data_IF_576035233500
#
_entry.id   IF_576035233500
#
_cell.length_a   1.000
_cell.length_b   1.000
_cell.length_c   1.000
_cell.angle_alpha   90.00
_cell.angle_beta   90.00
_cell.angle_gamma   90.00
#
_symmetry.space_group_name_H-M   'P 1'
#
loop_
_entity.id
_entity.type
_entity.pdbx_description
1 polymer ?
#
# COMPACT_ATOMS: atom_id res chain seq x y z
N UNK A 1 -32.97 -5.29 -2.41
CA UNK A 1 -31.38 -5.96 -3.00
C UNK A 1 -31.58 -5.98 -4.26
N UNK A 2 -32.20 -5.95 -5.40
CA UNK A 2 -31.87 -6.14 -6.78
C UNK A 2 -31.22 -4.33 -7.13
N UNK A 3 -32.17 -3.54 -6.76
CA UNK A 3 -32.11 -2.35 -7.00
C UNK A 3 -30.66 -1.53 -6.32
N UNK A 4 -30.26 -1.82 -5.09
CA UNK A 4 -29.23 -1.54 -4.54
C UNK A 4 -27.36 -1.89 -5.65
N UNK A 5 -27.69 -3.25 -5.83
CA UNK A 5 -27.12 -4.12 -6.58
C UNK A 5 -26.82 -3.04 -8.14
N UNK A 6 -27.76 -2.51 -8.74
CA UNK A 6 -28.11 -2.06 -9.71
C UNK A 6 -27.26 -0.37 -9.29
N UNK A 7 -27.93 0.23 -8.62
CA UNK A 7 -27.68 1.84 -8.20
C UNK A 7 -25.70 1.75 -7.85
N UNK A 8 -25.65 0.38 -7.21
CA UNK A 8 -23.47 0.16 -7.04
C UNK A 8 -23.09 0.01 -7.94
N UNK A 9 -23.52 -0.54 -9.20
CA UNK A 9 -22.79 -1.33 -10.48
C UNK A 9 -22.91 -0.28 -11.38
N UNK A 10 -24.22 0.83 -11.18
CA UNK A 10 -24.21 2.06 -12.26
C UNK A 10 -23.13 3.23 -11.53
N UNK A 11 -22.82 3.24 -10.05
CA UNK A 11 -21.94 3.90 -9.64
C UNK A 11 -20.58 3.25 -9.76
N UNK A 12 -20.35 2.53 -9.99
CA UNK A 12 -19.17 1.71 -9.83
C UNK A 12 -18.64 1.96 -11.75
N UNK A 13 -19.56 1.49 -12.49
CA UNK A 13 -19.47 1.66 -14.43
C UNK A 13 -19.16 3.39 -14.57
N UNK A 14 -19.84 3.93 -13.93
CA UNK A 14 -19.91 5.41 -14.13
C UNK A 14 -18.44 6.36 -12.96
N UNK A 15 -17.68 5.85 -12.02
CA UNK A 15 -16.45 5.77 -11.61
C UNK A 15 -15.59 5.41 -12.93
N UNK A 16 -15.73 4.07 -13.41
CA UNK A 16 -14.96 3.81 -14.57
C UNK A 16 -15.06 4.40 -15.43
N UNK A 17 -16.10 5.02 -16.08
CA UNK A 17 -16.19 5.86 -17.50
C UNK A 17 -15.64 7.71 -17.16
N UNK A 18 -15.23 7.98 -16.08
CA UNK A 18 -14.26 8.95 -16.31
C UNK A 18 -13.51 8.91 -17.20
N UNK A 19 -13.07 9.44 -18.41
CA UNK A 19 -12.15 9.05 -18.98
C UNK A 19 -11.19 8.73 -18.62
N UNK A 20 -10.31 8.25 -18.73
CA UNK A 20 -8.69 7.93 -18.45
C UNK A 20 -7.98 8.82 -19.50
N UNK A 21 -8.06 9.79 -18.76
CA UNK A 21 -6.88 10.97 -19.09
C UNK A 21 -5.97 10.60 -18.73
N UNK A 22 -5.29 9.95 -18.88
CA UNK A 22 -3.89 10.10 -19.64
C UNK A 22 -3.65 11.09 -20.18
N UNK A 23 -4.13 12.30 -19.47
CA UNK A 23 -3.79 13.61 -19.31
C UNK A 23 -1.98 13.72 -18.83
N UNK A 24 -1.28 13.28 -19.10
CA UNK A 24 0.09 13.34 -19.29
C UNK A 24 0.14 14.41 -18.38
N UNK A 25 1.32 13.58 -16.86
CA UNK A 25 1.40 14.40 -15.87
C UNK A 25 2.75 15.39 -16.27
N UNK A 26 1.86 16.69 -16.60
CA UNK A 26 3.01 17.54 -16.99
C UNK A 26 3.46 18.41 -16.10
N UNK A 27 4.46 18.70 -15.51
CA UNK A 27 4.97 19.79 -14.26
C UNK A 27 6.16 20.90 -14.47
N UNK A 28 5.70 21.43 -14.05
CA UNK A 28 6.96 22.90 -14.10
C UNK A 28 7.80 22.39 -13.86
N UNK A 29 9.06 22.63 -15.16
CA UNK A 29 10.12 21.42 -15.20
C UNK A 29 11.03 22.11 -16.19
N UNK A 30 12.32 21.87 -16.30
CA UNK A 30 12.99 22.26 -17.57
C UNK A 30 13.69 20.77 -17.81
N UNK A 31 14.69 21.49 -19.32
CA UNK A 31 15.32 20.87 -19.99
C UNK A 31 16.92 21.37 -20.17
N UNK A 32 18.16 20.66 -19.95
CA UNK A 32 19.85 21.20 -20.31
C UNK A 32 19.80 20.43 -21.28
N UNK A 33 20.31 21.42 -22.35
CA UNK A 33 20.77 20.89 -23.33
C UNK A 33 22.32 21.02 -23.04
N UNK A 34 22.68 19.53 -24.66
CA UNK A 34 24.57 19.39 -24.04
C UNK A 34 25.31 20.38 -24.11
N UNK A 35 24.86 21.61 -24.49
CA UNK A 35 26.04 22.75 -24.58
C UNK A 35 25.30 23.69 -22.99
N UNK A 36 24.87 23.27 -22.31
CA UNK A 36 24.40 24.00 -21.00
C UNK A 36 23.37 24.63 -20.95
N UNK A 37 22.20 25.33 -22.04
CA UNK A 37 21.23 26.21 -21.97
C UNK A 37 20.65 24.91 -21.77
N UNK A 38 19.56 26.27 -20.46
CA UNK A 38 18.17 25.51 -19.89
C UNK A 38 17.11 26.14 -20.69
N UNK A 39 16.36 25.50 -20.89
CA UNK A 39 14.65 25.40 -21.47
C UNK A 39 13.81 25.42 -20.38
N UNK A 40 13.22 25.82 -19.92
CA UNK A 40 12.01 26.08 -18.63
C UNK A 40 10.53 25.57 -19.26
N UNK A 41 9.85 24.95 -18.91
CA UNK A 41 8.74 24.50 -19.59
C UNK A 41 8.00 24.15 -18.33
N UNK A 42 7.49 22.91 -19.68
CA UNK A 42 6.85 21.26 -18.29
C UNK A 42 7.34 20.25 -19.15
N UNK A 43 7.68 19.67 -18.36
CA UNK A 43 8.54 18.02 -18.00
C UNK A 43 7.38 17.19 -17.72
N UNK A 44 7.20 16.09 -18.68
CA UNK A 44 6.77 14.70 -18.01
C UNK A 44 7.13 14.10 -16.68
N UNK A 45 6.21 13.98 -15.52
CA UNK A 45 6.72 13.86 -14.58
C UNK A 45 6.97 12.32 -14.32
N UNK A 46 5.70 12.07 -15.40
CA UNK A 46 5.90 10.35 -15.53
C UNK A 46 7.10 10.33 -16.72
N UNK A 47 8.25 9.17 -16.67
CA UNK A 47 8.76 8.92 -18.07
C UNK A 47 7.85 7.72 -18.96
N UNK A 48 8.09 7.10 -20.12
CA UNK A 48 7.97 5.87 -20.72
C UNK A 48 8.20 4.68 -19.80
N UNK A 49 7.44 3.68 -20.01
CA UNK A 49 7.80 2.28 -19.79
C UNK A 49 9.04 1.77 -19.71
N UNK A 50 9.68 2.32 -20.54
CA UNK A 50 11.31 1.68 -20.37
C UNK A 50 12.33 3.03 -19.49
N UNK A 51 11.98 3.88 -19.60
CA UNK A 51 12.39 5.42 -18.35
C UNK A 51 13.57 5.72 -19.63
N UNK A 52 13.01 5.51 -20.77
CA UNK A 52 14.02 6.20 -21.51
C UNK A 52 14.03 7.35 -22.78
N UNK A 53 12.42 7.93 -22.32
CA UNK A 53 12.55 8.97 -23.05
C UNK A 53 11.46 9.77 -21.87
N UNK A 54 11.70 11.35 -21.94
CA UNK A 54 10.56 12.11 -21.32
C UNK A 54 10.13 13.67 -21.92
N UNK A 55 8.82 13.42 -22.06
CA UNK A 55 8.05 14.47 -23.08
C UNK A 55 8.65 16.17 -22.45
N UNK A 56 8.61 16.73 -23.26
CA UNK A 56 8.80 18.43 -22.48
C UNK A 56 7.53 19.06 -23.60
N UNK A 57 6.69 20.32 -22.93
CA UNK A 57 6.19 21.56 -22.96
C UNK A 57 6.70 22.58 -23.41
N UNK A 58 6.97 23.55 -24.02
CA UNK A 58 7.30 24.77 -23.73
C UNK A 58 6.18 25.64 -23.13
N UNK A 59 4.95 25.24 -23.35
CA UNK A 59 3.84 26.12 -23.20
C UNK A 59 2.66 25.19 -23.21
N UNK A 60 1.70 24.97 -21.91
CA UNK A 60 0.81 24.47 -22.01
C UNK A 60 0.11 24.46 -23.49
N UNK A 61 0.02 24.48 -24.05
CA UNK A 61 -0.65 24.46 -25.92
C UNK A 61 0.52 23.84 -26.53
N UNK A 62 1.72 23.65 -26.19
CA UNK A 62 2.79 23.54 -27.06
C UNK A 62 2.30 22.00 -27.74
N UNK A 63 3.13 21.45 -28.81
CA UNK A 63 3.11 19.66 -28.89
C UNK A 63 4.17 19.51 -28.09
N UNK A 64 4.27 18.56 -27.77
CA UNK A 64 5.32 17.74 -27.09
C UNK A 64 6.30 17.45 -27.79
N UNK A 65 7.56 17.77 -27.12
CA UNK A 65 8.74 17.53 -27.61
C UNK A 65 9.49 16.07 -27.05
N UNK A 66 10.15 15.03 -27.83
CA UNK A 66 10.32 14.20 -26.89
C UNK A 66 11.89 13.99 -26.64
N UNK A 67 12.67 13.63 -25.36
CA UNK A 67 14.07 13.86 -25.73
C UNK A 67 14.48 12.43 -24.73
N UNK A 68 15.61 12.20 -25.21
CA UNK A 68 16.55 10.61 -24.60
C UNK A 68 17.39 11.25 -23.95
N UNK A 69 18.09 10.02 -23.42
CA UNK A 69 19.91 10.89 -22.73
C UNK A 69 20.28 10.97 -23.94
N UNK A 70 20.29 10.85 -25.17
CA UNK A 70 21.38 11.35 -26.26
C UNK A 70 21.21 12.82 -26.08
N UNK A 71 19.62 13.10 -26.53
CA UNK A 71 19.82 14.66 -26.93
C UNK A 71 20.34 15.85 -25.72
N UNK A 72 19.83 15.37 -24.32
CA UNK A 72 20.30 16.60 -23.33
C UNK A 72 20.75 15.85 -22.62
N UNK A 73 21.13 16.71 -21.50
CA UNK A 73 22.15 16.82 -20.39
C UNK A 73 21.51 16.29 -18.65
N UNK A 74 20.22 16.70 -19.30
CA UNK A 74 19.43 16.64 -18.26
C UNK A 74 18.02 17.08 -18.17
N UNK A 75 17.69 16.82 -16.93
CA UNK A 75 16.04 17.48 -16.69
C UNK A 75 15.67 17.70 -15.61
N UNK A 76 14.92 18.68 -14.92
CA UNK A 76 14.05 18.66 -13.58
C UNK A 76 13.27 18.96 -13.18
N UNK A 77 12.45 19.04 -12.15
CA UNK A 77 11.45 19.60 -11.54
C UNK A 77 12.00 20.96 -10.18
N UNK A 78 11.92 21.74 -10.36
CA UNK A 78 12.62 22.66 -8.90
C UNK A 78 11.74 22.44 -7.84
N UNK A 79 12.70 22.25 -6.65
CA UNK A 79 12.51 21.94 -5.46
C UNK A 79 12.29 20.10 -5.73
N UNK A 80 12.58 19.40 -6.64
CA UNK A 80 11.92 18.06 -6.59
C UNK A 80 13.26 16.97 -6.71
N UNK A 81 12.98 16.40 -8.02
CA UNK A 81 14.06 15.47 -8.65
C UNK A 81 14.88 16.49 -9.71
N UNK A 82 15.20 15.84 -9.85
CA UNK A 82 16.83 16.32 -10.67
C UNK A 82 17.41 14.73 -11.30
N UNK A 83 17.42 15.31 -13.12
CA UNK A 83 18.03 13.91 -13.29
C UNK A 83 19.27 14.33 -14.68
N UNK A 84 20.09 13.79 -14.16
CA UNK A 84 21.51 14.03 -15.33
C UNK A 84 21.52 12.72 -16.10
N UNK A 85 22.30 13.14 -17.23
CA UNK A 85 22.87 11.97 -18.50
C UNK A 85 24.19 11.79 -18.13
N UNK A 86 24.29 10.37 -17.71
CA UNK A 86 25.64 9.78 -17.62
C UNK A 86 25.76 8.60 -18.48
N UNK A 87 27.13 8.22 -18.64
CA UNK A 87 27.64 6.87 -19.64
C UNK A 87 27.40 5.43 -18.67
N UNK A 88 26.89 4.72 -18.88
CA UNK A 88 27.24 3.05 -18.45
C UNK A 88 28.25 2.60 -19.20
N UNK A 89 29.00 2.14 -18.94
CA UNK A 89 29.98 1.25 -19.62
C UNK A 89 29.63 -0.25 -19.23
N UNK A 90 29.42 -0.63 -20.14
CA UNK A 90 28.64 -2.21 -20.05
C UNK A 90 29.79 -3.15 -20.43
N UNK A 91 30.30 -4.36 -19.19
CA UNK A 91 31.45 -4.88 -19.15
C UNK A 91 31.40 -6.05 -20.69
N UNK A 92 30.59 -6.30 -20.99
CA UNK A 92 30.13 -7.47 -22.13
C UNK A 92 29.78 -6.78 -23.52
N UNK A 93 29.62 -5.23 -23.52
CA UNK A 93 29.27 -4.42 -25.03
C UNK A 93 30.62 -3.50 -24.61
N UNK A 94 30.90 -2.97 -26.10
CA UNK A 94 31.54 -2.03 -26.36
C UNK A 94 30.92 -0.59 -26.61
N UNK A 95 29.69 -0.47 -26.76
CA UNK A 95 28.37 0.49 -26.57
C UNK A 95 28.03 1.03 -25.73
N UNK A 96 28.61 2.67 -25.33
CA UNK A 96 28.33 3.13 -24.28
C UNK A 96 26.95 3.56 -24.04
N UNK A 97 25.75 3.13 -23.28
CA UNK A 97 24.76 3.39 -22.66
C UNK A 97 24.73 5.07 -22.32
N UNK A 98 23.69 5.95 -22.76
CA UNK A 98 23.39 7.31 -22.30
C UNK A 98 22.71 6.82 -20.89
N UNK A 99 22.18 7.25 -20.20
CA UNK A 99 21.02 7.28 -19.32
C UNK A 99 21.06 8.47 -18.80
N UNK A 100 19.18 8.97 -17.90
CA UNK A 100 18.80 9.57 -17.04
C UNK A 100 19.30 8.80 -16.01
N UNK A 101 20.02 9.48 -14.80
CA UNK A 101 20.19 9.03 -13.55
C UNK A 101 19.57 10.46 -12.91
N UNK A 102 18.92 9.61 -11.36
CA UNK A 102 18.38 10.60 -10.82
C UNK A 102 19.40 11.17 -9.63
N UNK A 103 19.91 12.57 -9.72
CA UNK A 103 20.99 13.01 -8.64
C UNK A 103 20.15 13.47 -7.88
N UNK A 104 20.84 13.13 -6.55
CA UNK A 104 20.41 13.35 -5.18
C UNK A 104 21.39 14.18 -4.70
N UNK A 105 22.41 13.96 -4.50
CA UNK A 105 23.39 15.26 -4.47
C UNK A 105 24.11 15.45 -5.59
N UNK A 106 24.44 16.72 -5.20
CA UNK A 106 25.73 17.37 -5.91
C UNK A 106 26.62 18.20 -5.47
N UNK A 107 27.84 18.16 -5.52
CA UNK A 107 28.76 18.93 -4.85
C UNK A 107 29.79 18.07 -5.12
N UNK A 108 31.14 18.04 -4.80
CA UNK A 108 32.53 17.70 -4.81
C UNK A 108 32.57 16.37 -5.05
N UNK A 109 31.68 15.14 -4.20
CA UNK A 109 31.11 13.98 -4.82
C UNK A 109 29.23 14.22 -5.17
N UNK A 110 28.97 13.57 -6.13
CA UNK A 110 27.68 13.95 -6.72
C UNK A 110 26.97 11.75 -6.30
N UNK A 111 26.01 12.04 -5.85
CA UNK A 111 25.59 10.82 -5.50
C UNK A 111 24.20 10.53 -6.43
N UNK A 112 24.30 9.29 -7.53
CA UNK A 112 22.89 9.16 -8.09
C UNK A 112 22.54 7.82 -7.62
N UNK A 113 20.93 7.81 -8.46
CA UNK A 113 20.21 6.88 -8.19
C UNK A 113 20.01 6.14 -9.85
N UNK A 114 20.04 4.86 -10.15
CA UNK A 114 19.61 4.21 -11.67
C UNK A 114 19.10 3.12 -10.89
N UNK A 115 17.76 2.85 -11.54
CA UNK A 115 17.06 1.23 -11.24
C UNK A 115 17.29 0.60 -9.96
N UNK A 116 17.07 1.67 -9.01
CA UNK A 116 17.79 0.80 -7.65
C UNK A 116 19.16 1.03 -7.53
N UNK A 117 19.87 0.92 -7.96
CA UNK A 117 21.39 0.91 -7.45
C UNK A 117 22.43 2.26 -7.52
N UNK A 118 22.86 2.68 -6.47
CA UNK A 118 23.28 4.17 -6.34
C UNK A 118 24.87 4.02 -6.53
N UNK A 119 24.93 5.24 -7.63
CA UNK A 119 26.34 5.51 -7.99
C UNK A 119 26.82 6.80 -7.42
N UNK A 120 28.27 6.81 -7.36
CA UNK A 120 28.92 8.04 -6.57
C UNK A 120 30.09 8.67 -8.36
N UNK A 121 30.03 9.59 -8.06
CA UNK A 121 31.01 10.36 -9.01
C UNK A 121 31.59 11.72 -8.09
N UNK A 122 32.90 11.66 -8.33
CA UNK A 122 33.81 12.88 -7.71
C UNK A 122 34.24 14.16 -9.00
N UNK A 123 33.81 14.96 -8.33
CA UNK A 123 34.53 16.33 -9.56
C UNK A 123 36.07 15.75 -9.97
N UNK A 124 36.81 16.02 -9.41
CA UNK A 124 38.07 15.34 -9.79
C UNK A 124 38.31 14.28 -10.64
N UNK A 125 37.06 13.58 -10.85
CA UNK A 125 37.33 12.35 -12.09
C UNK A 125 35.49 12.34 -12.58
N UNK A 126 34.99 13.20 -13.24
CA UNK A 126 33.88 13.25 -13.29
C UNK A 126 33.25 12.33 -14.60
N UNK A 127 34.05 11.73 -14.83
CA UNK A 127 34.25 10.73 -16.21
C UNK A 127 33.57 9.25 -15.39
N UNK A 128 34.13 9.47 -14.62
CA UNK A 128 34.07 7.54 -13.47
C UNK A 128 33.10 7.90 -12.46
N UNK A 129 32.44 6.97 -13.25
CA UNK A 129 31.07 6.29 -12.25
C UNK A 129 31.41 4.85 -10.98
N UNK A 130 31.17 5.41 -10.22
CA UNK A 130 31.06 4.59 -8.85
C UNK A 130 30.10 3.51 -8.48
N UNK A 131 30.19 2.24 -9.00
CA UNK A 131 28.61 1.10 -8.38
C UNK A 131 28.96 1.21 -6.59
N UNK A 132 27.82 1.70 -6.14
CA UNK A 132 28.00 0.67 -5.10
C UNK A 132 27.03 -0.13 -4.87
N UNK A 133 27.30 -1.40 -3.92
CA UNK A 133 26.87 -2.44 -4.10
C UNK A 133 26.91 -3.33 -3.10
N UNK A 134 26.88 -4.58 -2.73
CA UNK A 134 26.57 -5.69 -1.57
C UNK A 134 26.35 -6.74 -2.35
N UNK A 135 27.16 -7.49 -1.85
CA UNK A 135 27.35 -9.35 -2.49
C UNK A 135 27.18 -9.96 -1.55
N UNK A 136 26.80 -10.90 -1.52
CA UNK A 136 26.39 -12.39 -0.05
C UNK A 136 27.65 -13.72 -0.52
N UNK A 137 28.28 -13.61 0.70
CA UNK A 137 29.14 -14.92 0.47
C UNK A 137 28.79 -16.30 1.25
N UNK A 138 28.94 -17.06 1.33
CA UNK A 138 28.16 -18.50 1.86
C UNK A 138 29.37 -19.22 2.47
N UNK A 139 29.77 -18.89 3.60
CA UNK A 139 30.48 -19.82 5.08
C UNK A 139 30.17 -20.86 5.46
N UNK A 140 30.94 -21.77 5.74
CA UNK A 140 30.30 -22.40 6.91
C UNK A 140 30.94 -22.46 8.54
N UNK A 141 29.92 -22.03 9.33
CA UNK A 141 30.47 -21.55 11.04
C UNK A 141 31.46 -22.59 11.14
N UNK A 142 31.86 -21.85 12.54
CA UNK A 142 32.53 -22.98 13.17
C UNK A 142 31.66 -24.23 14.00
N UNK A 143 30.25 -24.20 13.73
CA UNK A 143 29.20 -25.42 13.97
C UNK A 143 28.46 -26.22 12.77
N UNK A 144 29.17 -26.12 11.86
CA UNK A 144 29.25 -26.73 10.40
C UNK A 144 27.70 -26.30 10.07
N UNK A 145 27.37 -25.43 9.68
CA UNK A 145 26.02 -24.93 9.65
C UNK A 145 26.08 -23.59 8.53
N UNK A 146 25.65 -23.92 7.11
CA UNK A 146 26.11 -23.18 6.35
C UNK A 146 25.86 -21.45 6.15
N UNK A 147 26.11 -20.61 6.74
CA UNK A 147 25.70 -18.79 6.94
C UNK A 147 26.02 -17.98 5.61
N UNK A 148 25.28 -17.03 5.29
CA UNK A 148 25.76 -15.81 4.44
C UNK A 148 26.02 -14.85 5.19
N UNK A 149 27.33 -13.98 4.69
CA UNK A 149 27.36 -12.53 5.33
C UNK A 149 27.50 -11.73 4.29
N UNK A 150 27.03 -10.52 4.36
CA UNK A 150 27.23 -9.50 2.99
C UNK A 150 28.37 -9.00 3.21
N UNK A 151 29.15 -9.03 1.85
CA UNK A 151 30.38 -8.47 1.67
C UNK A 151 29.63 -6.65 1.20
N UNK A 152 30.12 -5.99 1.83
CA UNK A 152 29.64 -4.57 2.12
C UNK A 152 30.64 -3.21 1.02
N UNK A 153 30.80 -3.70 -0.34
CA UNK A 153 31.41 -3.18 -1.47
C UNK A 153 31.45 -1.76 -1.29
N UNK A 154 30.38 -1.39 -1.40
CA UNK A 154 30.11 0.25 -1.57
C UNK A 154 30.88 0.87 -0.26
N UNK A 155 31.19 0.11 1.04
CA UNK A 155 32.22 0.48 2.41
C UNK A 155 33.29 0.98 1.61
N UNK A 156 34.33 -0.07 0.73
CA UNK A 156 35.66 0.16 0.46
C UNK A 156 35.16 1.47 -0.66
N UNK A 157 34.14 1.44 -1.68
CA UNK A 157 34.58 2.15 -2.51
C UNK A 157 34.80 3.85 -2.11
N UNK A 158 33.64 3.87 -1.40
CA UNK A 158 33.60 5.21 -0.32
C UNK A 158 34.65 5.48 0.43
N UNK A 159 34.74 4.59 1.03
CA UNK A 159 36.37 5.14 1.75
C UNK A 159 37.48 5.24 0.80
N UNK A 160 37.88 4.57 -0.10
CA UNK A 160 38.69 5.05 -1.48
C UNK A 160 38.40 6.37 -2.04
N UNK A 161 37.11 7.14 -1.87
CA UNK A 161 36.80 8.25 -2.83
C UNK A 161 37.14 9.33 -1.82
N UNK A 162 36.51 9.13 -0.48
CA UNK A 162 36.45 10.13 0.55
C UNK A 162 37.94 10.06 1.34
N UNK A 163 38.95 9.52 1.25
CA UNK A 163 39.92 9.45 1.94
C UNK A 163 40.80 10.65 2.19
N UNK A 164 40.88 11.89 1.72
CA UNK A 164 40.35 13.35 1.84
C UNK A 164 40.04 13.80 2.79
N UNK A 165 38.91 12.91 3.61
CA UNK A 165 38.35 13.71 5.02
C UNK A 165 38.18 12.84 5.69
N UNK A 166 39.17 12.66 6.78
CA UNK A 166 39.44 11.78 7.66
C UNK A 166 38.26 11.55 8.59
N UNK A 167 37.64 12.50 8.89
CA UNK A 167 36.07 12.69 9.58
C UNK A 167 35.17 11.64 9.50
N UNK A 168 35.30 11.52 7.98
CA UNK A 168 33.96 10.15 7.20
C UNK A 168 34.83 8.73 7.96
N UNK A 169 36.13 8.43 7.93
CA UNK A 169 36.71 7.04 7.89
C UNK A 169 35.28 6.10 9.19
N UNK A 170 35.21 6.63 10.16
CA UNK A 170 34.16 6.07 10.75
C UNK A 170 32.67 5.97 10.68
N UNK A 171 31.92 7.09 9.94
CA UNK A 171 30.95 6.86 9.45
C UNK A 171 30.51 6.38 8.17
N UNK A 172 31.31 5.90 7.46
CA UNK A 172 31.35 5.50 6.20
C UNK A 172 31.62 3.58 6.41
N UNK A 173 32.18 2.98 7.77
CA UNK A 173 32.19 2.08 7.96
C UNK A 173 30.79 1.43 8.34
N UNK A 174 30.23 2.15 8.97
CA UNK A 174 28.34 1.99 9.55
C UNK A 174 27.25 2.15 8.75
N UNK A 175 27.82 2.47 7.46
CA UNK A 175 27.00 3.33 6.42
C UNK A 175 26.10 2.36 5.65
N UNK A 176 24.52 2.17 5.61
CA UNK A 176 23.82 1.26 4.85
C UNK A 176 23.47 1.23 3.46
N UNK A 177 23.47 0.51 2.67
CA UNK A 177 23.35 1.31 1.25
C UNK A 177 21.65 1.31 1.02
N UNK A 178 21.34 2.79 1.46
CA UNK A 178 19.74 3.23 1.79
C UNK A 178 20.27 4.44 1.02
N UNK A 179 19.34 5.12 0.56
CA UNK A 179 18.91 6.63 0.10
C UNK A 179 19.25 7.99 1.01
N UNK A 180 18.49 7.12 2.36
CA UNK A 180 19.02 8.48 3.59
C UNK A 180 20.39 8.35 4.10
N UNK A 181 20.84 6.96 4.31
CA UNK A 181 22.19 6.89 4.91
C UNK A 181 22.94 7.50 3.70
N UNK A 182 23.40 6.75 2.38
CA UNK A 182 24.22 7.45 1.50
C UNK A 182 23.96 8.80 1.24
N UNK A 183 22.98 9.35 1.26
CA UNK A 183 22.83 11.13 0.97
C UNK A 183 23.32 11.93 2.47
N UNK A 184 22.93 11.66 3.60
CA UNK A 184 23.39 12.00 4.51
C UNK A 184 24.93 12.02 4.50
N UNK A 185 25.27 11.05 4.52
CA UNK A 185 26.99 10.80 4.42
C UNK A 185 27.78 11.41 3.33
N UNK A 186 26.98 11.45 1.97
CA UNK A 186 27.75 12.41 0.92
C UNK A 186 27.79 13.64 1.12
N UNK A 187 26.67 14.44 1.78
CA UNK A 187 26.27 15.72 2.03
C UNK A 187 27.31 16.01 3.06
N UNK A 188 27.45 15.19 3.94
CA UNK A 188 28.54 15.34 5.01
C UNK A 188 30.18 15.39 4.40
N UNK A 189 30.50 14.73 3.87
CA UNK A 189 31.80 14.43 2.67
C UNK A 189 31.71 16.04 2.02
N UNK A 190 31.16 16.43 1.27
CA UNK A 190 30.96 17.75 0.69
C UNK A 190 30.75 18.83 1.76
N UNK A 191 30.41 18.68 2.64
CA UNK A 191 30.63 19.78 3.43
C UNK A 191 31.91 19.94 4.14
N UNK A 192 33.29 18.68 4.26
CA UNK A 192 34.18 18.80 4.51
C UNK A 192 35.11 19.23 3.53
N UNK A 193 34.71 18.47 2.34
CA UNK A 193 35.60 18.38 0.95
C UNK A 193 35.57 19.85 0.19
N UNK A 194 34.48 20.17 0.04
CA UNK A 194 34.58 21.78 -0.78
C UNK A 194 33.91 22.61 0.11
N UNK A 195 33.30 22.15 1.01
CA UNK A 195 32.29 23.72 2.09
C UNK A 195 31.10 23.21 1.75
N UNK A 196 29.89 23.55 2.70
CA UNK A 196 29.00 23.57 2.77
C UNK A 196 27.72 24.36 2.05
N UNK A 197 28.39 25.40 1.22
CA UNK A 197 27.38 26.07 0.34
C UNK A 197 27.73 25.40 -1.14
N UNK A 198 28.74 24.69 -1.55
CA UNK A 198 28.97 24.46 -3.01
C UNK A 198 28.39 23.05 -3.10
N UNK A 199 27.08 22.47 -2.28
CA UNK A 199 26.48 21.40 -2.55
C UNK A 199 24.64 21.71 -2.93
N UNK A 200 24.19 20.75 -3.52
CA UNK A 200 22.51 20.91 -3.43
C UNK A 200 22.39 19.44 -3.57
N UNK A 201 21.08 19.55 -2.29
CA UNK A 201 20.55 18.11 -2.28
C UNK A 201 19.22 18.27 -3.12
N UNK A 202 18.56 17.17 -3.74
CA UNK A 202 17.39 17.11 -4.08
C UNK A 202 16.31 16.77 -3.02
N UNK A 203 15.30 17.03 -3.56
CA UNK A 203 14.02 16.47 -2.61
C UNK A 203 14.22 17.09 -1.08
N UNK A 204 14.92 17.90 -0.93
CA UNK A 204 15.81 18.26 0.57
C UNK A 204 14.26 19.01 1.23
N UNK A 205 13.23 19.49 0.37
CA UNK A 205 11.68 20.02 1.05
C UNK A 205 11.21 18.65 1.24
N UNK A 206 11.08 17.42 0.81
CA UNK A 206 10.09 16.59 0.68
C UNK A 206 10.48 15.69 2.07
N UNK A 207 9.85 15.13 2.97
CA UNK A 207 9.63 14.37 3.85
C UNK A 207 9.87 12.90 3.58
N UNK A 208 10.77 12.76 4.93
CA UNK A 208 10.96 10.81 4.56
C UNK A 208 10.14 10.06 4.97
N UNK A 209 9.29 10.88 5.42
CA UNK A 209 8.29 10.53 6.39
C UNK A 209 7.05 11.39 6.44
N UNK A 210 5.50 10.84 6.52
CA UNK A 210 4.27 11.92 6.77
C UNK A 210 2.99 11.09 7.07
N UNK A 211 2.55 11.39 8.37
CA UNK A 211 1.36 11.19 8.65
C UNK A 211 0.37 12.14 8.62
N UNK A 212 -0.83 11.33 8.24
CA UNK A 212 -2.16 12.22 7.86
C UNK A 212 -2.67 11.49 8.15
N UNK A 213 -3.49 11.97 9.61
CA UNK A 213 -4.71 11.40 10.35
C UNK A 213 -6.44 12.01 9.54
N UNK A 214 -7.23 11.28 10.14
CA UNK A 214 -8.22 11.21 9.73
C UNK A 214 -9.29 10.83 10.37
N UNK A 215 -10.57 11.33 10.20
CA UNK A 215 -11.81 10.86 10.84
C UNK A 215 -12.68 10.01 9.81
N UNK A 216 -13.27 8.57 9.83
CA UNK A 216 -13.69 8.25 9.21
C UNK A 216 -14.96 8.05 9.43
N UNK A 217 -16.40 7.88 8.89
CA UNK A 217 -17.52 6.94 9.44
C UNK A 217 -17.88 6.40 7.96
N UNK A 218 -18.69 5.14 7.90
CA UNK A 218 -19.16 4.57 7.03
C UNK A 218 -20.56 3.76 7.64
N UNK A 219 -21.38 3.72 6.28
CA UNK A 219 -22.59 2.48 6.34
C UNK A 219 -22.06 1.40 5.82
N UNK A 220 -22.19 0.67 6.36
CA UNK A 220 -21.86 -0.75 5.80
C UNK A 220 -23.14 -1.93 5.80
N UNK A 221 -22.93 -2.58 4.79
CA UNK A 221 -23.95 -3.54 5.05
C UNK A 221 -23.40 -5.09 4.54
N UNK A 222 -24.13 -5.95 5.50
CA UNK A 222 -23.47 -7.39 6.01
C UNK A 222 -24.02 -8.30 5.32
N UNK A 223 -23.56 -9.29 5.07
CA UNK A 223 -24.03 -11.23 5.10
C UNK A 223 -23.08 -12.13 5.78
N UNK A 224 -23.96 -13.12 5.91
CA UNK A 224 -22.72 -13.96 6.88
C UNK A 224 -23.86 -15.19 6.07
N UNK A 225 -22.96 -16.23 6.01
CA UNK A 225 -22.83 -17.62 5.66
C UNK A 225 -22.73 -18.46 6.44
N UNK A 226 -23.18 -19.75 6.57
CA UNK A 226 -22.27 -20.80 6.64
C UNK A 226 -22.10 -21.78 6.38
N UNK A 227 -21.14 -23.19 6.06
CA UNK A 227 -21.41 -24.00 5.07
C UNK A 227 -20.61 -25.51 6.21
N UNK A 228 -21.36 -26.11 6.29
CA UNK A 228 -21.09 -27.11 6.79
C UNK A 228 -20.55 -28.61 6.27
N UNK A 229 -20.05 -29.58 6.64
CA UNK A 229 -20.16 -30.94 6.24
C UNK A 229 -20.09 -31.86 7.17
N UNK A 230 -20.39 -31.70 8.50
CA UNK A 230 -20.75 -32.17 9.44
C UNK A 230 -22.03 -32.32 10.33
N UNK A 231 -23.06 -33.41 10.13
CA UNK A 231 -24.26 -32.88 10.61
C UNK A 231 -24.74 -32.68 11.72
N UNK A 232 -23.56 -32.16 12.74
CA UNK A 232 -23.86 -31.25 14.04
C UNK A 232 -24.40 -29.98 14.07
N UNK A 233 -23.89 -29.26 12.54
CA UNK A 233 -24.08 -28.21 12.22
C UNK A 233 -25.24 -27.80 11.32
N UNK A 234 -25.78 -29.06 10.93
CA UNK A 234 -27.21 -28.35 9.88
C UNK A 234 -28.24 -27.60 9.73
N UNK A 235 -28.01 -27.21 11.51
CA UNK A 235 -29.01 -25.91 11.67
C UNK A 235 -28.72 -24.69 11.36
N UNK A 236 -26.89 -24.75 10.77
CA UNK A 236 -26.03 -23.62 10.02
C UNK A 236 -26.25 -23.90 8.54
N UNK A 237 -25.99 -24.76 8.34
CA UNK A 237 -26.37 -25.17 6.84
C UNK A 237 -27.41 -24.55 6.07
N UNK A 238 -28.70 -25.02 6.73
CA UNK A 238 -29.84 -24.78 6.47
C UNK A 238 -30.38 -23.27 6.88
N UNK A 239 -29.37 -22.54 7.28
CA UNK A 239 -29.74 -20.97 7.98
C UNK A 239 -29.30 -19.80 7.28
N UNK A 240 -30.53 -18.87 6.58
CA UNK A 240 -30.34 -17.90 5.60
C UNK A 240 -30.60 -17.29 6.97
N UNK A 241 -29.58 -16.49 7.11
CA UNK A 241 -28.88 -15.12 7.71
C UNK A 241 -29.71 -14.02 7.31
N UNK A 242 -30.38 -13.02 8.01
CA UNK A 242 -30.58 -11.47 7.63
C UNK A 242 -29.41 -10.97 6.92
N UNK A 243 -29.78 -9.79 6.30
CA UNK A 243 -28.49 -9.39 5.74
C UNK A 243 -28.98 -7.73 6.84
N UNK A 244 -27.51 -7.32 7.38
CA UNK A 244 -27.63 -6.02 8.45
C UNK A 244 -27.25 -4.71 7.62
N UNK A 245 -27.57 -3.80 7.90
CA UNK A 245 -26.67 -2.09 7.60
C UNK A 245 -26.47 -1.90 9.17
N UNK A 246 -25.54 -1.54 9.42
CA UNK A 246 -25.51 -0.53 10.17
C UNK A 246 -24.20 0.65 10.12
N UNK A 247 -23.96 1.28 10.78
CA UNK A 247 -22.78 2.78 10.86
C UNK A 247 -21.83 2.60 11.49
N UNK A 248 -20.58 2.96 11.30
CA UNK A 248 -19.45 2.58 11.34
C UNK A 248 -18.83 3.98 11.71
N UNK A 249 -17.68 4.36 12.62
CA UNK A 249 -16.70 5.34 13.18
C UNK A 249 -15.62 4.46 13.37
N UNK A 250 -14.08 5.65 13.40
CA UNK A 250 -13.57 5.50 13.75
C UNK A 250 -12.51 6.83 13.16
N UNK A 251 -10.69 6.32 13.31
CA UNK A 251 -9.66 6.83 12.72
C UNK A 251 -9.15 6.60 11.97
N UNK A 252 -8.24 7.06 10.89
CA UNK A 252 -7.32 6.61 9.85
C UNK A 252 -6.02 7.33 10.27
N UNK A 253 -4.88 6.85 9.52
CA UNK A 253 -3.90 7.10 9.63
C UNK A 253 -3.23 6.64 8.12
N UNK A 254 -2.88 8.02 7.44
CA UNK A 254 -2.24 7.57 6.28
C UNK A 254 -1.03 7.74 6.41
N UNK A 255 0.02 6.53 6.21
CA UNK A 255 1.65 7.01 6.79
C UNK A 255 2.26 6.73 4.78
N UNK A 256 2.94 8.09 4.52
CA UNK A 256 3.37 7.49 3.27
C UNK A 256 5.17 8.07 3.49
N UNK A 257 5.56 8.47 2.17
CA UNK A 257 7.02 9.25 2.12
C UNK A 257 6.85 9.79 1.01
N UNK A 258 6.89 11.22 1.35
CA UNK A 258 6.59 11.85 0.15
C UNK A 258 7.90 11.69 -0.71
N UNK A 259 8.85 11.86 -0.19
CA UNK A 259 10.28 11.84 -1.02
C UNK A 259 10.40 10.74 -1.95
N UNK A 260 9.45 9.51 -1.33
CA UNK A 260 10.05 8.16 -2.19
C UNK A 260 8.74 7.99 -3.52
N UNK A 261 7.62 8.06 -2.79
CA UNK A 261 6.74 7.82 -3.65
C UNK A 261 5.67 9.20 -2.70
N UNK A 262 4.96 10.02 -3.72
CA UNK A 262 3.58 10.76 -3.48
C UNK A 262 2.49 10.24 -3.39
N UNK A 263 2.79 9.36 -4.12
CA UNK A 263 0.87 8.62 -4.10
C UNK A 263 1.01 7.30 -3.57
N UNK A 264 1.57 6.81 -3.08
CA UNK A 264 1.53 5.78 -2.23
C UNK A 264 1.32 5.86 -0.62
N UNK A 265 0.49 5.41 -0.35
CA UNK A 265 0.53 5.11 1.45
C UNK A 265 0.11 3.68 1.82
N UNK A 266 0.47 3.47 3.27
CA UNK A 266 0.08 2.42 4.10
C UNK A 266 -1.00 3.36 4.95
N UNK A 267 -2.54 2.82 4.78
CA UNK A 267 -3.68 3.28 5.91
C UNK A 267 -3.65 2.44 6.61
N UNK A 268 -3.60 2.82 7.93
CA UNK A 268 -3.97 1.64 8.70
C UNK A 268 -5.40 2.72 9.85
N UNK A 269 -6.62 2.15 10.01
CA UNK A 269 -7.62 2.36 10.32
C UNK A 269 -8.36 1.61 11.50
N UNK A 270 -8.90 2.43 12.25
CA UNK A 270 -9.35 1.54 13.35
C UNK A 270 -10.61 2.14 13.60
N UNK A 271 -11.77 1.12 13.37
CA UNK A 271 -12.88 1.55 13.51
C UNK A 271 -14.22 0.96 14.38
N UNK A 272 -14.97 1.04 14.78
CA UNK A 272 -15.80 0.34 15.99
C UNK A 272 -17.25 0.11 14.91
N UNK A 273 -18.04 -1.01 15.44
CA UNK A 273 -19.19 -1.56 14.65
C UNK A 273 -19.56 -2.36 15.60
N UNK A 274 -21.10 -2.35 15.65
CA UNK A 274 -21.87 -3.22 16.39
C UNK A 274 -23.12 -3.80 15.39
N UNK A 275 -23.20 -5.31 15.14
CA UNK A 275 -24.33 -5.65 14.44
C UNK A 275 -24.79 -6.82 14.95
N UNK A 276 -25.90 -7.46 14.11
CA UNK A 276 -26.62 -8.64 14.78
C UNK A 276 -27.42 -9.00 13.14
N UNK A 277 -27.13 -10.49 13.54
CA UNK A 277 -27.45 -12.02 12.78
C UNK A 277 -28.96 -12.44 13.33
N UNK A 278 -30.09 -12.96 12.43
CA UNK A 278 -30.68 -13.86 12.55
C UNK A 278 -31.36 -15.06 11.98
N UNK A 279 -31.60 -15.99 12.08
CA UNK A 279 -32.00 -16.92 10.84
C UNK A 279 -32.73 -18.05 11.58
N UNK A 280 -33.88 -18.39 11.33
CA UNK A 280 -35.05 -19.74 11.55
C UNK A 280 -35.08 -20.70 10.94
N UNK A 281 -33.85 -21.18 11.18
CA UNK A 281 -33.81 -22.97 9.43
C UNK A 281 -34.96 -23.62 10.13
N UNK A 282 -35.30 -24.44 9.59
CA UNK A 282 -36.46 -25.55 9.62
C UNK A 282 -35.77 -26.88 8.68
N UNK A 283 -35.47 -28.03 9.55
CA UNK A 283 -34.82 -29.07 8.71
C UNK A 283 -35.56 -30.99 9.13
N UNK A 284 -35.72 -32.07 8.48
CA UNK A 284 -35.85 -33.03 8.96
C UNK A 284 -34.59 -33.45 8.55
N UNK A 285 -34.09 -34.77 10.06
CA UNK A 285 -33.38 -35.20 10.31
C UNK A 285 -33.59 -36.50 10.60
N UNK A 286 -33.44 -38.33 10.69
CA UNK A 286 -33.97 -38.73 11.11
C UNK A 286 -35.54 -39.20 11.51
N UNK A 287 -36.20 -38.51 10.89
CA UNK A 287 -37.73 -38.42 10.82
C UNK A 287 -38.44 -37.30 11.78
N UNK A 288 -37.53 -36.57 12.22
CA UNK A 288 -37.28 -35.32 13.43
C UNK A 288 -37.70 -34.08 12.53
N UNK A 289 -38.38 -33.34 12.78
CA UNK A 289 -38.43 -32.05 12.40
C UNK A 289 -37.86 -30.90 13.53
N UNK A 290 -36.71 -30.25 13.13
CA UNK A 290 -35.55 -29.25 13.72
C UNK A 290 -36.50 -27.98 13.33
N UNK A 291 -37.17 -26.99 14.06
CA UNK A 291 -37.02 -25.41 13.61
C UNK A 291 -36.35 -24.87 14.93
N UNK A 292 -35.49 -24.08 14.34
CA UNK A 292 -34.24 -23.18 14.99
C UNK A 292 -34.61 -21.81 14.93
N UNK A 293 -34.27 -21.33 16.18
CA UNK A 293 -34.06 -19.79 16.27
C UNK A 293 -33.13 -19.57 16.49
N UNK A 294 -31.96 -18.33 15.56
CA UNK A 294 -30.76 -18.02 15.88
C UNK A 294 -30.71 -16.68 16.25
N UNK A 295 -29.96 -16.41 16.79
CA UNK A 295 -29.54 -14.69 17.15
C UNK A 295 -27.98 -14.33 17.37
N UNK A 296 -27.01 -13.77 16.43
CA UNK A 296 -25.71 -13.78 16.65
C UNK A 296 -25.99 -11.86 16.89
N UNK A 297 -25.08 -11.38 18.27
CA UNK A 297 -24.75 -10.26 18.15
C UNK A 297 -23.57 -9.71 18.61
N UNK A 298 -23.03 -8.93 17.83
CA UNK A 298 -21.91 -8.30 17.67
C UNK A 298 -21.15 -7.15 18.00
N UNK A 299 -20.31 -6.79 18.46
CA UNK A 299 -19.61 -5.53 18.66
C UNK A 299 -17.76 -5.88 18.71
N UNK A 300 -17.43 -4.69 17.74
CA UNK A 300 -15.98 -5.20 17.65
C UNK A 300 -14.94 -3.84 17.11
N UNK A 301 -13.70 -4.15 17.40
CA UNK A 301 -13.01 -2.72 17.30
C UNK A 301 -12.19 -4.17 15.54
N UNK A 302 -12.82 -2.93 14.81
CA UNK A 302 -12.21 -3.62 13.23
C UNK A 302 -10.63 -2.66 12.85
N UNK A 303 -9.55 -3.59 12.61
CA UNK A 303 -8.10 -2.89 12.76
C UNK A 303 -8.08 -3.08 11.08
N UNK A 304 -7.84 -2.40 10.63
CA UNK A 304 -7.57 -2.38 9.01
C UNK A 304 -6.11 -2.16 8.55
N UNK A 305 -5.78 -2.14 8.19
CA UNK A 305 -3.81 -2.32 7.09
C UNK A 305 -4.35 -2.35 5.49
N UNK A 306 -4.15 -1.46 4.59
CA UNK A 306 -4.41 -1.71 3.33
C UNK A 306 -3.21 -0.53 2.56
N UNK A 307 -2.64 -1.26 1.26
CA UNK A 307 -2.22 -0.03 0.74
C UNK A 307 -3.08 0.65 -0.06
N UNK A 308 -2.67 1.59 -0.14
CA UNK A 308 -3.45 3.11 -1.03
C UNK A 308 -2.90 3.61 -2.03
N UNK A 309 -2.92 3.35 -3.69
CA UNK A 309 -2.23 4.09 -4.11
C UNK A 309 -3.44 5.28 -4.51
N UNK A 310 -3.08 6.68 -4.30
CA UNK A 310 -3.84 8.13 -4.98
C UNK A 310 -3.11 7.63 -6.56
N UNK A 311 -4.83 8.55 -7.50
CA UNK A 311 -3.93 9.03 -8.60
C UNK A 311 -4.23 10.07 -8.95
N UNK A 312 -3.20 10.62 -9.51
CA UNK A 312 -3.23 11.99 -10.38
C UNK A 312 -4.32 12.76 -10.05
N UNK A 313 -4.54 14.21 -9.62
CA UNK A 313 -5.71 14.82 -9.64
C UNK A 313 -5.67 15.73 -8.86
N UNK A 314 -6.37 17.53 -9.04
CA UNK A 314 -5.98 18.30 -8.58
C UNK A 314 -7.61 18.81 -7.68
N UNK A 315 -8.74 18.58 -8.16
CA UNK A 315 -9.55 18.65 -7.04
C UNK A 315 -10.40 17.93 -6.94
N UNK A 316 -10.54 16.89 -7.84
CA UNK A 316 -11.32 14.79 -7.58
C UNK A 316 -9.84 14.35 -7.78
N UNK A 317 -9.18 13.57 -6.73
CA UNK A 317 -8.51 12.71 -6.82
C UNK A 317 -8.87 11.62 -6.77
N UNK A 318 -8.76 10.88 -7.71
CA UNK A 318 -9.00 8.97 -7.42
C UNK A 318 -7.81 8.36 -6.45
N UNK A 319 -8.34 7.21 -6.16
CA UNK A 319 -7.48 6.06 -5.16
C UNK A 319 -8.33 4.79 -5.38
N UNK A 320 -7.08 4.21 -4.77
CA UNK A 320 -7.43 2.38 -4.73
C UNK A 320 -6.54 1.74 -4.10
N UNK A 321 -7.39 0.90 -2.90
CA UNK A 321 -6.32 0.62 -1.40
C UNK A 321 -6.77 -0.72 -1.74
N UNK A 322 -5.67 -2.12 -1.33
CA UNK A 322 -6.02 -3.37 -0.93
C UNK A 322 -5.37 -3.81 0.08
N UNK A 323 -5.96 -4.55 0.95
CA UNK A 323 -5.37 -5.19 2.26
C UNK A 323 -5.91 -6.13 2.72
N UNK A 324 -6.07 -5.99 4.47
CA UNK A 324 -6.02 -7.10 5.51
C UNK A 324 -7.17 -6.34 6.34
N UNK A 325 -7.88 -7.32 7.33
CA UNK A 325 -8.28 -6.33 8.52
C UNK A 325 -8.48 -7.67 9.52
N UNK A 326 -8.84 -7.25 10.71
CA UNK A 326 -9.09 -8.03 12.04
C UNK A 326 -9.88 -7.28 12.53
N UNK A 327 -10.88 -8.49 13.18
CA UNK A 327 -11.97 -7.73 13.75
C UNK A 327 -11.78 -8.30 15.47
N UNK A 328 -11.43 -7.54 16.96
CA UNK A 328 -11.27 -7.59 17.74
C UNK A 328 -12.69 -7.92 18.42
N UNK A 329 -13.20 -8.74 18.74
CA UNK A 329 -14.97 -8.82 19.27
C UNK A 329 -15.37 -8.49 20.57
N UNK A 330 -15.37 -7.30 21.09
CA UNK A 330 -15.93 -7.06 22.30
C UNK A 330 -17.18 -7.66 23.11
N UNK A 331 -18.74 -7.69 22.61
CA UNK A 331 -19.70 -8.71 22.37
C UNK A 331 -19.11 -9.93 21.44
N UNK A 332 -19.88 -10.85 21.85
CA UNK A 332 -19.79 -12.36 20.95
C UNK A 332 -21.08 -13.23 20.98
N UNK A 333 -22.52 -12.42 21.75
CA UNK A 333 -23.69 -13.73 22.03
C UNK A 333 -23.77 -14.21 20.79
N UNK A 334 -24.53 -15.36 21.08
CA UNK A 334 -24.88 -16.68 19.92
C UNK A 334 -25.61 -17.63 21.06
N UNK A 335 -27.01 -17.15 20.53
CA UNK A 335 -28.58 -17.76 20.93
C UNK A 335 -28.80 -18.49 20.36
N UNK A 336 -29.03 -19.46 20.50
CA UNK A 336 -29.93 -21.06 19.98
C UNK A 336 -30.86 -21.26 20.68
N UNK A 337 -32.15 -21.94 20.52
CA UNK A 337 -33.60 -22.05 20.36
C UNK A 337 -33.37 -23.07 19.64
N UNK A 338 -33.42 -24.86 20.14
CA UNK A 338 -33.94 -25.59 19.54
C UNK A 338 -35.32 -25.83 19.53
N UNK A 339 -35.87 -26.29 18.72
CA UNK A 339 -37.61 -26.83 18.93
C UNK A 339 -37.84 -28.67 18.10
N UNK A 340 -38.03 -29.75 18.61
CA UNK A 340 -37.83 -30.88 18.41
C UNK A 340 -39.19 -31.61 18.25
N UNK A 341 -39.37 -32.03 17.23
CA UNK A 341 -41.10 -32.53 17.44
C UNK A 341 -40.84 -34.16 16.06
N UNK A 342 -41.44 -35.23 16.75
CA UNK A 342 -41.76 -36.49 15.69
C UNK A 342 -42.52 -36.12 14.72
N UNK A 343 -43.84 -35.89 14.82
CA UNK A 343 -44.67 -35.69 13.90
C UNK A 343 -45.18 -34.29 13.66
N UNK A 344 -45.64 -33.46 12.76
CA UNK A 344 -46.42 -32.42 12.20
C UNK A 344 -47.05 -31.90 13.45
N UNK A 345 -47.51 -33.04 13.85
CA UNK A 345 -49.30 -32.61 15.08
C UNK A 345 -48.20 -32.76 16.48
N UNK A 346 -47.50 -33.29 16.68
CA UNK A 346 -46.71 -33.39 18.18
C UNK A 346 -46.35 -32.11 18.93
N UNK A 347 -46.71 -32.08 20.35
CA UNK A 347 -45.69 -30.92 20.75
C UNK A 347 -44.49 -30.73 20.61
N UNK A 348 -43.21 -29.67 20.13
CA UNK A 348 -42.17 -29.54 20.13
C UNK A 348 -41.69 -29.35 21.84
N UNK A 349 -40.50 -30.09 21.74
CA UNK A 349 -39.72 -29.87 22.71
C UNK A 349 -38.87 -28.78 22.54
N UNK A 350 -38.71 -28.07 23.25
CA UNK A 350 -37.64 -26.75 23.58
C UNK A 350 -36.78 -27.45 24.01
N UNK A 351 -35.16 -26.49 23.34
CA UNK A 351 -33.94 -26.88 24.02
C UNK A 351 -33.18 -25.94 23.70
N UNK A 352 -32.86 -25.30 24.94
CA UNK A 352 -31.48 -24.16 24.99
C UNK A 352 -30.00 -24.53 24.44
N UNK A 353 -29.43 -24.38 23.55
CA UNK A 353 -28.12 -24.50 22.53
C UNK A 353 -27.15 -23.49 22.73
N UNK A 354 -27.29 -22.41 23.65
CA UNK A 354 -26.72 -21.02 23.48
C UNK A 354 -25.02 -21.70 24.10
N UNK A 355 -24.25 -21.12 23.21
CA UNK A 355 -22.54 -21.31 23.27
C UNK A 355 -21.74 -20.00 23.15
N UNK A 356 -21.59 -19.42 24.37
CA UNK A 356 -20.76 -18.29 24.83
C UNK A 356 -19.55 -18.36 23.86
N UNK A 357 -18.68 -19.71 23.95
CA UNK A 357 -17.64 -19.61 22.84
C UNK A 357 -17.79 -20.46 21.89
N UNK A 358 -19.33 -20.21 20.73
CA UNK A 358 -19.28 -20.73 19.70
C UNK A 358 -18.49 -19.52 18.69
N UNK A 359 -18.48 -18.35 18.71
CA UNK A 359 -18.16 -17.10 17.74
C UNK A 359 -16.65 -16.83 18.64
N UNK A 360 -16.03 -17.07 17.40
CA UNK A 360 -14.52 -16.88 17.79
C UNK A 360 -14.25 -15.26 18.38
N UNK A 361 -13.06 -14.84 19.36
CA UNK A 361 -12.64 -13.40 19.81
C UNK A 361 -11.87 -12.77 18.50
N UNK A 362 -11.45 -13.46 17.37
CA UNK A 362 -11.07 -12.58 16.55
C UNK A 362 -11.71 -13.09 14.82
N UNK A 363 -11.89 -12.19 13.97
CA UNK A 363 -12.18 -12.77 12.75
C UNK A 363 -11.13 -12.27 11.57
N UNK A 364 -10.23 -12.10 10.77
CA UNK A 364 -9.73 -11.94 9.91
C UNK A 364 -9.95 -12.06 8.51
N UNK A 365 -9.79 -10.97 7.68
CA UNK A 365 -10.45 -10.98 6.29
C UNK A 365 -9.25 -10.04 4.96
N UNK A 366 -9.87 -10.09 4.00
CA UNK A 366 -9.29 -8.99 3.28
C UNK A 366 -10.52 -8.27 2.72
N UNK A 367 -9.45 -6.87 2.19
CA UNK A 367 -10.19 -5.74 1.89
C UNK A 367 -10.05 -5.30 0.04
N UNK A 368 -10.42 -4.74 -0.57
CA UNK A 368 -10.61 -3.95 -1.62
C UNK A 368 -11.57 -2.96 -1.82
N UNK A 369 -10.63 -1.55 -1.80
CA UNK A 369 -11.48 -0.49 -1.72
C UNK A 369 -11.32 0.41 -3.41
N UNK A 370 -12.52 1.11 -3.29
CA UNK A 370 -11.69 2.45 -4.41
C UNK A 370 -12.47 3.97 -4.27
N UNK A 371 -12.43 4.69 -4.07
CA UNK A 371 -12.52 6.33 -4.03
C UNK A 371 -12.17 7.04 -4.49
N UNK A 372 -12.16 8.11 -3.85
CA UNK A 372 -11.65 9.65 -4.84
C UNK A 372 -12.14 10.98 -3.58
N UNK A 373 -10.76 11.98 -3.57
CA UNK A 373 -10.41 13.01 -2.43
C UNK A 373 -11.28 14.09 -3.26
N UNK A 374 -12.16 14.96 -2.58
CA UNK A 374 -12.46 16.06 -2.67
C UNK A 374 -11.43 17.33 -2.55
N UNK A 375 -10.62 17.61 -2.25
CA UNK A 375 -9.99 18.91 -2.02
C UNK A 375 -10.77 20.25 -1.63
N UNK A 376 -10.19 20.26 -0.39
CA UNK A 376 -11.07 21.55 -0.26
C UNK A 376 -10.01 22.70 1.03
N UNK A 377 -8.90 23.47 0.16
CA UNK A 377 -8.09 24.22 1.08
C UNK A 377 -7.41 23.31 1.14
N UNK A 378 -6.65 23.05 2.77
CA UNK A 378 -6.13 22.21 3.17
C UNK A 378 -6.14 20.73 3.64
N UNK A 379 -7.62 20.43 3.79
CA UNK A 379 -8.20 19.23 3.87
C UNK A 379 -8.48 18.66 3.15
N UNK A 380 -8.83 17.04 3.23
CA UNK A 380 -9.66 16.26 2.47
C UNK A 380 -10.77 15.37 2.48
N UNK A 381 -11.95 15.21 1.89
CA UNK A 381 -12.87 14.56 2.15
C UNK A 381 -12.69 13.79 0.99
N UNK A 382 -13.08 12.42 1.75
CA UNK A 382 -13.20 11.27 0.74
C UNK A 382 -14.82 10.32 0.87
N UNK A 383 -14.69 9.78 -0.46
CA UNK A 383 -15.81 9.14 -0.53
C UNK A 383 -15.07 7.79 -0.81
N UNK A 384 -15.67 6.54 -0.30
CA UNK A 384 -15.01 5.13 -0.61
C UNK A 384 -15.90 4.27 -0.80
N UNK A 385 -16.10 3.20 -1.86
CA UNK A 385 -16.67 2.55 -1.81
C UNK A 385 -15.36 0.95 -1.83
N UNK A 386 -15.87 0.44 -0.56
CA UNK A 386 -15.06 -1.02 -0.37
C UNK A 386 -16.22 -1.97 -0.06
N UNK A 387 -15.04 -3.57 -0.09
CA UNK A 387 -15.74 -5.01 -0.20
C UNK A 387 -14.74 -5.00 0.88
N UNK A 388 -15.43 -5.81 1.58
CA UNK A 388 -14.75 -7.24 2.35
C UNK A 388 -15.25 -8.29 2.79
N UNK A 389 -14.22 -9.40 2.64
CA UNK A 389 -14.95 -10.94 2.97
C UNK A 389 -14.06 -10.49 4.39
N UNK A 390 -14.63 -11.38 5.06
CA UNK A 390 -14.23 -12.31 6.25
C UNK A 390 -14.54 -13.36 6.47
N UNK A 391 -13.09 -13.90 7.14
CA UNK A 391 -13.07 -15.60 7.23
C UNK A 391 -13.25 -16.04 8.23
N UNK A 392 -14.14 -16.90 8.61
CA UNK A 392 -14.19 -17.65 9.83
C UNK A 392 -14.72 -16.99 11.04
N UNK A 393 -16.13 -16.73 11.46
CA UNK A 393 -16.56 -15.91 12.62
C UNK A 393 -16.89 -17.10 13.80
N UNK A 394 -16.62 -18.08 13.42
CA UNK A 394 -16.73 -19.28 14.50
C UNK A 394 -14.95 -19.46 15.20
N UNK A 395 -15.49 -20.67 16.45
CA UNK A 395 -14.57 -20.92 17.14
C UNK A 395 -14.36 -22.29 16.60
N UNK A 396 -12.98 -22.85 15.98
CA UNK A 396 -12.64 -24.39 15.63
C UNK A 396 -12.58 -24.94 16.92
N UNK A 397 -12.80 -25.90 17.20
CA UNK A 397 -12.04 -26.79 17.93
C UNK A 397 -11.03 -27.54 17.20
N UNK A 398 -10.29 -28.24 18.03
CA UNK A 398 -9.04 -28.87 17.35
C UNK A 398 -9.07 -29.96 16.37
N UNK A 399 -10.28 -30.81 16.65
CA UNK A 399 -10.62 -31.54 15.83
C UNK A 399 -11.35 -31.17 14.30
N UNK A 400 -12.75 -30.01 14.55
CA UNK A 400 -13.17 -29.26 13.47
C UNK A 400 -12.44 -29.09 12.88
N UNK A 401 -11.05 -28.22 12.81
CA UNK A 401 -9.80 -27.65 12.22
C UNK A 401 -9.25 -28.86 11.19
N UNK A 402 -9.34 -29.90 11.90
CA UNK A 402 -8.51 -31.01 10.52
C UNK A 402 -9.81 -31.35 9.42
N UNK A 403 -10.70 -31.32 9.77
CA UNK A 403 -11.70 -32.19 8.88
C UNK A 403 -12.32 -30.92 8.19
N UNK A 404 -12.30 -29.78 8.37
CA UNK A 404 -13.06 -28.40 8.16
C UNK A 404 -14.78 -29.26 7.71
N UNK A 405 -14.89 -29.40 9.35
CA UNK A 405 -16.58 -29.27 9.94
C UNK A 405 -17.26 -28.28 9.44
N UNK A 406 -17.11 -26.58 9.79
CA UNK A 406 -17.46 -25.85 9.54
C UNK A 406 -16.90 -24.63 8.95
N UNK A 407 -17.36 -24.07 7.98
CA UNK A 407 -16.67 -22.84 7.54
C UNK A 407 -18.03 -21.44 7.27
N UNK A 408 -17.26 -20.43 7.91
CA UNK A 408 -18.05 -19.47 7.62
C UNK A 408 -17.78 -18.53 7.10
N UNK A 409 -18.22 -17.36 6.30
CA UNK A 409 -17.58 -16.21 5.73
C UNK A 409 -18.81 -14.84 5.92
N UNK A 410 -18.44 -13.78 5.93
CA UNK A 410 -19.07 -12.47 5.85
C UNK A 410 -18.30 -12.02 5.27
N UNK A 411 -19.86 -11.09 4.36
CA UNK A 411 -19.50 -10.19 2.94
C UNK A 411 -20.03 -9.08 3.30
N UNK A 412 -18.89 -8.22 3.35
CA UNK A 412 -19.74 -6.52 3.97
C UNK A 412 -19.13 -5.80 2.36
N UNK A 413 -20.34 -4.68 2.03
CA UNK A 413 -20.29 -3.98 1.05
C UNK A 413 -20.57 -2.36 2.14
N UNK A 414 -19.54 -1.36 1.81
CA UNK A 414 -19.61 0.06 2.87
C UNK A 414 -19.23 1.02 1.93
N UNK A 415 -20.11 1.57 2.14
CA UNK A 415 -19.67 3.14 1.78
C UNK A 415 -19.60 4.16 2.91
N UNK A 416 -18.06 4.54 3.10
CA UNK A 416 -17.00 5.38 3.74
C UNK A 416 -16.74 7.21 3.37
N UNK A 417 -17.13 7.63 4.09
CA UNK A 417 -16.71 9.17 4.10
C UNK A 417 -15.23 9.43 4.94
N UNK A 418 -14.18 9.81 4.43
CA UNK A 418 -13.37 10.42 5.23
C UNK A 418 -12.89 11.91 5.26
N UNK A 419 -12.13 12.56 6.24
CA UNK A 419 -11.90 13.47 6.63
C UNK A 419 -10.36 13.58 6.98
N UNK A 420 -9.64 13.65 6.38
CA UNK A 420 -8.08 14.08 6.31
C UNK A 420 -7.51 15.50 6.62
N UNK A 421 -7.23 15.46 7.35
CA UNK A 421 -5.84 16.69 7.87
C UNK A 421 -4.41 16.97 7.34
#
# INVERSE_FOLDING_TARGET
MKNLYKLISLCVVALLSIPAAAQSDYKPGYVVMPQGDTLQGQVSYRTDALGKTIGFKKTSQSATTSYTANDIAGYGFPGDRNFRTRTLDHADTLAAEYVFMQELVRGTMSLYLYRGTFFVEKNDNSSKLHKLYITKETYVNNYGVTAQRDINHHVRVLNTLMLDCFAMLSKIERVKLAEKNLVDLVKEYNSCAGGAEEQTTFKESKKWFAIKPGFVGAISHTSLNFSASDETYLHLEHAEFNTNTYPTFGIALLLNSPRINELASLLVEGRYFTNSYQADPSYVWFDSYYDNQIEIELSAIKLTTALRYDFAGKTLQPFVNAGGFVNLFNQRDYKHTQYVRRTQSSTPTERNRDNAEFISKVQQGLMLGAGSYLHINKHRLSLEARYEFGLDLHEHNAVNKINNSLDSDTRTVSLLLGFYF
#
